data_IF_552735619586
#
_entry.id   IF_552735619586
#
_cell.length_a   1.000
_cell.length_b   1.000
_cell.length_c   1.000
_cell.angle_alpha   90.00
_cell.angle_beta   90.00
_cell.angle_gamma   90.00
#
_symmetry.space_group_name_H-M   'P 1'
#
loop_
_entity.id
_entity.type
_entity.pdbx_description
1 polymer ?
#
# COMPACT_ATOMS: atom_id res chain seq x y z
N UNK A 1 -15.94 11.92 -0.43
CA UNK A 1 -16.46 10.31 -0.81
C UNK A 1 -15.16 9.13 0.29
N UNK A 2 -15.59 7.95 0.21
CA UNK A 2 -14.87 7.19 0.85
C UNK A 2 -13.57 6.76 0.28
N UNK A 3 -13.45 6.90 -1.10
CA UNK A 3 -12.00 6.61 -1.96
C UNK A 3 -11.24 8.07 -1.18
N UNK A 4 -11.75 9.14 -1.22
CA UNK A 4 -11.05 10.27 -0.52
C UNK A 4 -10.50 10.42 0.69
N UNK A 5 -11.35 10.20 1.76
CA UNK A 5 -10.57 9.63 3.11
C UNK A 5 -9.83 8.56 2.97
N UNK A 6 -10.14 7.20 2.29
CA UNK A 6 -9.17 6.29 2.29
C UNK A 6 -7.66 7.06 1.37
N UNK A 7 -7.35 7.93 0.67
CA UNK A 7 -6.61 7.97 -0.11
C UNK A 7 -5.48 9.31 0.73
N UNK A 8 -6.89 10.24 1.80
CA UNK A 8 -5.98 11.06 2.78
C UNK A 8 -5.70 10.36 4.18
N UNK A 9 -6.22 9.11 4.41
CA UNK A 9 -5.84 8.36 5.60
C UNK A 9 -4.47 7.69 5.24
N UNK A 10 -4.36 7.04 4.21
CA UNK A 10 -3.06 6.33 3.68
C UNK A 10 -1.96 7.15 3.79
N UNK A 11 -2.17 8.79 3.01
CA UNK A 11 -1.05 9.75 3.05
C UNK A 11 -0.80 10.02 4.40
N UNK A 12 -1.68 10.01 5.44
CA UNK A 12 -0.89 10.53 6.84
C UNK A 12 -1.01 9.57 7.80
N UNK A 13 -0.83 8.37 7.43
CA UNK A 13 0.15 7.17 8.06
C UNK A 13 1.07 7.30 7.38
N UNK A 14 1.71 7.45 6.38
CA UNK A 14 2.48 7.54 5.33
C UNK A 14 3.17 8.12 6.32
N UNK A 15 3.00 9.96 6.15
CA UNK A 15 3.94 11.07 6.77
C UNK A 15 3.95 10.27 8.28
N UNK A 16 3.58 9.71 9.15
CA UNK A 16 3.64 9.76 10.38
C UNK A 16 4.76 8.06 10.43
N UNK A 17 4.89 7.63 9.46
CA UNK A 17 5.29 6.30 9.96
C UNK A 17 7.02 6.23 9.63
N UNK A 18 7.85 6.11 10.37
CA UNK A 18 9.16 6.00 10.24
C UNK A 18 9.79 4.75 8.96
N UNK A 19 11.06 5.91 8.23
CA UNK A 19 11.75 5.19 7.25
C UNK A 19 11.69 3.24 7.96
N UNK A 20 11.81 2.42 6.70
CA UNK A 20 12.10 1.10 7.40
C UNK A 20 10.93 0.70 8.14
N UNK A 21 9.76 1.42 8.64
CA UNK A 21 8.68 0.30 9.27
C UNK A 21 7.98 -0.11 8.89
N UNK A 22 6.94 -0.83 9.50
CA UNK A 22 5.72 -1.69 9.42
C UNK A 22 4.70 -1.47 10.45
N UNK A 23 3.28 -1.01 9.85
CA UNK A 23 2.53 -0.81 11.31
C UNK A 23 1.00 -1.11 10.47
N UNK A 24 0.28 -1.55 11.76
CA UNK A 24 -0.98 -1.55 11.39
C UNK A 24 -1.89 -0.07 12.17
N UNK A 25 -2.55 -0.11 11.67
CA UNK A 25 -3.60 1.49 12.37
C UNK A 25 -5.14 0.81 11.93
N UNK A 26 -5.41 0.68 13.53
CA UNK A 26 -7.29 0.73 13.38
C UNK A 26 -7.54 2.04 13.04
N UNK A 27 -8.73 2.02 12.18
CA UNK A 27 -9.51 3.13 11.42
C UNK A 27 -11.19 2.35 11.38
N UNK A 28 -11.89 2.95 12.91
CA UNK A 28 -13.13 2.38 13.01
C UNK A 28 -13.46 1.05 12.67
N UNK A 29 -14.40 0.45 11.48
CA UNK A 29 -14.07 -1.15 11.16
C UNK A 29 -13.20 -2.08 10.11
N UNK A 30 -12.06 -1.32 9.75
CA UNK A 30 -10.93 -1.19 9.09
C UNK A 30 -9.38 -1.51 9.65
N UNK A 31 -8.85 -2.21 9.19
CA UNK A 31 -7.65 -2.06 9.29
C UNK A 31 -6.39 -1.38 8.37
N UNK A 32 -5.82 -0.36 8.59
CA UNK A 32 -4.78 0.12 7.66
C UNK A 32 -3.59 -0.60 8.06
N UNK A 33 -2.88 -1.46 7.05
CA UNK A 33 -1.30 -2.15 7.16
C UNK A 33 -0.97 -0.88 6.39
N UNK A 34 0.29 -0.28 6.66
CA UNK A 34 1.78 0.34 6.61
C UNK A 34 2.97 -0.58 6.46
N UNK A 35 3.84 -0.17 4.94
CA UNK A 35 4.84 -0.63 4.90
C UNK A 35 5.69 0.87 4.35
N UNK A 36 6.88 0.91 5.01
CA UNK A 36 8.01 1.86 4.38
C UNK A 36 8.90 1.75 4.45
N UNK A 37 9.41 1.51 3.26
CA UNK A 37 10.82 1.31 2.69
C UNK A 37 11.76 1.65 3.11
N UNK A 38 13.30 1.54 3.09
CA UNK A 38 14.18 2.44 3.66
C UNK A 38 15.01 3.12 2.51
N UNK A 39 13.92 2.94 1.02
CA UNK A 39 14.74 3.39 -0.44
C UNK A 39 13.59 4.52 -0.34
N UNK A 40 12.51 4.88 0.69
CA UNK A 40 11.39 5.86 0.60
C UNK A 40 10.48 5.57 -0.85
N UNK A 41 10.17 4.33 -0.43
CA UNK A 41 9.27 3.75 -1.06
C UNK A 41 7.88 3.18 -0.14
N UNK A 42 6.71 3.48 -0.23
CA UNK A 42 6.01 3.38 0.93
C UNK A 42 4.78 2.61 0.06
N UNK A 43 4.06 1.65 0.96
CA UNK A 43 2.27 1.35 1.05
C UNK A 43 1.87 1.40 1.53
N UNK A 44 0.51 1.22 1.77
CA UNK A 44 -0.79 1.15 2.43
C UNK A 44 -1.83 0.18 1.66
N UNK A 45 -2.42 -0.94 2.35
CA UNK A 45 -3.32 -1.05 2.33
C UNK A 45 -4.40 -1.51 3.66
N UNK A 46 -5.83 -1.00 2.93
CA UNK A 46 -7.01 -0.92 3.98
C UNK A 46 -7.67 -2.45 3.80
N UNK A 47 -7.63 -3.30 4.65
CA UNK A 47 -8.40 -4.17 4.64
C UNK A 47 -9.75 -4.29 5.94
N UNK A 48 -10.89 -4.81 6.00
CA UNK A 48 -11.91 -5.32 7.14
C UNK A 48 -10.07 -6.45 8.44
N UNK A 49 -10.78 -6.04 9.63
CA UNK A 49 -10.22 -6.18 10.86
C UNK A 49 -10.06 -8.31 10.22
N UNK A 50 -11.00 -8.78 10.05
CA UNK A 50 -11.01 -10.26 9.35
C UNK A 50 -10.35 -10.74 8.55
N UNK A 51 -9.55 -9.47 7.69
CA UNK A 51 -8.78 -10.02 7.10
C UNK A 51 -6.81 -10.44 7.17
N UNK A 52 -6.83 -11.80 7.72
CA UNK A 52 -5.49 -11.44 7.96
C UNK A 52 -4.17 -11.21 7.94
N UNK A 53 -3.59 -10.00 8.35
CA UNK A 53 -2.82 -9.57 8.81
C UNK A 53 -1.26 -9.51 7.58
N UNK A 54 -0.91 -10.71 7.60
CA UNK A 54 -0.21 -11.85 7.10
C UNK A 54 -0.03 -11.43 5.70
N UNK A 55 -1.12 -11.93 5.48
CA UNK A 55 -1.75 -11.81 3.65
C UNK A 55 -1.26 -10.26 3.41
N UNK A 56 -1.81 -9.35 4.22
CA UNK A 56 -1.97 -7.69 3.85
C UNK A 56 -0.10 -7.53 4.06
N UNK A 57 0.13 -7.95 4.66
CA UNK A 57 1.47 -7.56 4.49
C UNK A 57 2.47 -8.59 3.29
N UNK A 58 2.57 -9.15 3.01
CA UNK A 58 2.95 -10.30 2.23
C UNK A 58 2.64 -9.51 0.59
N UNK A 59 0.86 -9.00 0.28
CA UNK A 59 0.91 -7.99 -0.77
C UNK A 59 1.75 -6.75 -1.02
N UNK A 60 1.94 -5.90 0.41
CA UNK A 60 2.76 -4.88 0.47
C UNK A 60 4.01 -5.37 -0.29
N UNK A 61 4.73 -6.20 0.08
CA UNK A 61 5.76 -6.51 -0.05
C UNK A 61 5.98 -7.12 -1.61
N UNK A 62 5.08 -7.29 -1.87
CA UNK A 62 4.99 -8.01 -3.33
C UNK A 62 4.53 -6.45 -4.47
N UNK A 63 3.65 -5.89 -4.06
CA UNK A 63 3.65 -4.62 -4.88
C UNK A 63 4.40 -3.93 -4.63
N UNK A 64 5.28 -3.21 -3.37
CA UNK A 64 6.32 -2.43 -3.61
C UNK A 64 7.62 -3.23 -4.49
N UNK A 65 7.51 -4.46 -4.58
CA UNK A 65 8.89 -4.82 -5.36
C UNK A 65 8.44 -5.29 -6.74
N UNK A 66 7.46 -5.33 -7.03
CA UNK A 66 7.08 -5.03 -8.50
C UNK A 66 6.86 -3.52 -8.77
N UNK A 67 6.16 -2.88 -8.36
CA UNK A 67 6.78 -1.64 -8.52
C UNK A 67 7.73 -0.99 -8.65
N UNK A 68 9.02 -1.34 -7.80
CA UNK A 68 10.12 -0.88 -8.19
C UNK A 68 11.10 -1.29 -8.86
N UNK A 69 10.72 -2.38 -9.45
CA UNK A 69 10.85 -3.14 -11.46
C UNK A 69 10.23 -2.40 -12.27
N UNK A 70 9.25 -2.12 -12.12
CA UNK A 70 8.51 -1.35 -13.37
C UNK A 70 8.77 0.34 -13.35
N UNK A 71 9.20 1.12 -12.04
CA UNK A 71 9.09 2.33 -11.93
C UNK A 71 10.88 2.16 -11.32
N UNK A 72 11.35 3.41 -11.94
CA UNK A 72 12.95 3.77 -11.41
C UNK A 72 12.68 4.55 -10.34
N UNK A 73 13.53 4.70 -9.14
CA UNK A 73 14.09 5.56 -8.46
C UNK A 73 13.96 6.99 -8.66
N UNK A 74 14.60 7.21 -9.33
CA UNK A 74 14.51 8.96 -10.37
C UNK A 74 13.29 8.93 -10.42
N UNK A 75 12.16 8.48 -11.10
CA UNK A 75 10.90 9.00 -11.21
C UNK A 75 9.69 9.58 -10.06
N UNK A 76 10.34 8.67 -8.59
CA UNK A 76 9.45 8.78 -7.65
C UNK A 76 8.96 9.93 -6.63
N UNK A 77 9.94 11.16 -6.60
CA UNK A 77 9.51 12.33 -6.21
C UNK A 77 9.16 12.90 -7.09
N UNK A 78 8.67 12.71 -8.40
CA UNK A 78 7.76 13.60 -9.24
C UNK A 78 6.67 13.03 -9.71
N UNK A 79 6.57 11.53 -9.29
CA UNK A 79 5.66 10.54 -9.54
C UNK A 79 4.02 11.53 -9.50
N UNK A 80 3.57 10.95 -10.37
CA UNK A 80 1.78 10.81 -9.90
C UNK A 80 1.23 10.17 -10.52
N UNK A 81 -0.14 9.76 -10.17
CA UNK A 81 -0.75 9.03 -10.90
C UNK A 81 -1.07 9.39 -12.38
N UNK A 82 -0.87 10.48 -12.92
CA UNK A 82 -0.45 10.89 -14.77
C UNK A 82 0.40 10.08 -15.14
N UNK A 83 1.37 10.24 -14.44
CA UNK A 83 2.69 10.08 -15.02
C UNK A 83 3.23 8.76 -14.73
N UNK A 84 2.63 7.79 -13.40
CA UNK A 84 3.05 6.81 -13.25
C UNK A 84 2.34 5.25 -13.56
N UNK A 85 2.56 4.97 -14.89
CA UNK A 85 2.16 4.07 -15.59
C UNK A 85 1.64 2.32 -15.07
N UNK A 86 1.53 2.17 -13.55
CA UNK A 86 1.87 1.24 -12.81
C UNK A 86 0.03 0.33 -12.96
N UNK A 87 -0.68 -0.30 -13.84
CA UNK A 87 -1.48 -0.90 -13.69
C UNK A 87 -2.12 -2.64 -13.31
N UNK A 88 -0.74 -2.84 -12.72
CA UNK A 88 -0.78 -3.89 -11.58
C UNK A 88 -1.69 -4.03 -10.34
N UNK A 89 -1.97 -2.58 -9.46
CA UNK A 89 -3.00 -2.33 -8.53
C UNK A 89 -3.78 -2.77 -8.48
N UNK A 90 -5.27 -3.39 -9.69
CA UNK A 90 -6.14 -3.23 -9.37
C UNK A 90 -5.93 -4.83 -9.72
N UNK A 91 -4.96 -5.61 -10.49
CA UNK A 91 -5.00 -7.25 -10.05
C UNK A 91 -4.74 -7.56 -8.85
N UNK A 92 -3.95 -7.00 -8.54
CA UNK A 92 -3.10 -8.11 -7.06
C UNK A 92 -4.71 -7.25 -5.95
N UNK A 93 -5.45 -6.37 -6.39
CA UNK A 93 -6.70 -6.25 -5.41
C UNK A 93 -7.75 -7.46 -5.70
N UNK A 94 -7.73 -7.43 -6.69
CA UNK A 94 -8.58 -8.65 -7.15
C UNK A 94 -8.75 -9.96 -6.67
N UNK A 95 -7.16 -10.26 -7.04
CA UNK A 95 -6.85 -11.43 -6.84
C UNK A 95 -6.35 -12.12 -5.32
N UNK A 96 -6.81 -11.12 -3.94
CA UNK A 96 -6.16 -11.01 -2.81
C UNK A 96 -7.75 -10.99 -2.33
N UNK A 97 -9.01 -10.80 -2.98
CA UNK A 97 -10.35 -10.79 -2.34
C UNK A 97 -10.40 -12.13 -1.85
N UNK A 98 -9.82 -13.45 -2.52
CA UNK A 98 -10.48 -14.94 -2.45
C UNK A 98 -9.36 -15.02 -1.79
N UNK A 99 -9.05 -15.49 -0.63
CA UNK A 99 -8.23 -15.89 0.65
C UNK A 99 -7.48 -16.87 -0.35
N UNK A 100 -6.21 -17.22 -0.48
CA UNK A 100 -5.89 -18.59 -1.19
C UNK A 100 -6.22 -19.16 -0.40
N UNK A 101 -6.45 -21.07 -0.40
CA UNK A 101 -6.71 -21.66 0.52
C UNK A 101 -5.27 -22.14 1.79
#
# INVERSE_FOLDING_TARGET
SVQEFMAFTSQLIVERSALGSRASVKEQEHLCHVCVRNDGLAAVLIADDEYPPRVCFTLLDKVLDEFSRQVSKSDWPSGSPATIGYAALDGFLSKYQVQPP
#
